data_IF_001060519340
#
_entry.id   IF_001060519340
#
_cell.length_a   1.000
_cell.length_b   1.000
_cell.length_c   1.000
_cell.angle_alpha   90.00
_cell.angle_beta   90.00
_cell.angle_gamma   90.00
#
_symmetry.space_group_name_H-M   'P 1'
#
loop_
_entity.id
_entity.type
_entity.pdbx_description
1 polymer ?
#
# COMPACT_ATOMS: atom_id res chain seq x y z
N UNK A 1 -12.69 -11.14 -12.98
CA UNK A 1 -12.73 -10.34 -14.10
C UNK A 1 -12.01 -8.96 -14.36
N UNK A 2 -11.08 -8.52 -14.61
CA UNK A 2 -10.71 -7.29 -14.80
C UNK A 2 -11.35 -6.11 -15.85
N UNK A 3 -12.19 -5.52 -15.62
CA UNK A 3 -13.15 -4.38 -16.17
C UNK A 3 -12.55 -3.23 -16.16
N UNK A 4 -12.37 -2.53 -17.35
CA UNK A 4 -12.02 -1.35 -17.97
C UNK A 4 -12.72 -0.07 -16.88
N UNK A 5 -12.20 0.71 -16.39
CA UNK A 5 -12.12 1.53 -15.43
C UNK A 5 -12.59 2.94 -16.31
N UNK A 6 -13.63 3.00 -16.53
CA UNK A 6 -14.47 4.40 -17.17
C UNK A 6 -13.45 5.31 -17.95
N UNK A 7 -13.30 6.02 -17.10
CA UNK A 7 -11.76 6.88 -17.39
C UNK A 7 -10.76 6.69 -17.36
N UNK A 8 -10.08 5.71 -17.81
CA UNK A 8 -8.67 4.50 -17.96
C UNK A 8 -8.73 5.33 -19.83
N UNK A 9 -7.75 6.04 -19.73
CA UNK A 9 -7.03 5.95 -21.39
C UNK A 9 -5.99 4.84 -21.31
N UNK A 10 -5.62 4.02 -20.44
CA UNK A 10 -5.00 2.96 -20.75
C UNK A 10 -5.33 1.66 -20.45
N UNK A 11 -5.17 0.21 -20.59
CA UNK A 11 -5.41 -1.03 -20.71
C UNK A 11 -5.73 -1.46 -19.17
N UNK A 12 -7.11 -1.88 -18.74
CA UNK A 12 -6.76 -2.44 -17.31
C UNK A 12 -6.08 -3.29 -17.05
N UNK A 13 -5.24 -2.66 -15.65
CA UNK A 13 -3.98 -3.46 -14.84
C UNK A 13 -4.53 -4.90 -15.06
N UNK A 14 -3.60 -5.99 -14.36
CA UNK A 14 -3.81 -7.07 -14.08
C UNK A 14 -4.76 -7.74 -12.93
N UNK A 15 -5.41 -8.41 -12.58
CA UNK A 15 -6.32 -8.88 -11.20
C UNK A 15 -5.66 -10.60 -11.38
N UNK A 16 -5.23 -10.94 -10.29
CA UNK A 16 -4.53 -12.29 -9.70
C UNK A 16 -4.93 -12.05 -8.77
N UNK A 17 -5.58 -13.90 -8.30
CA UNK A 17 -5.93 -13.47 -6.20
C UNK A 17 -5.67 -15.63 -6.60
N UNK A 18 -4.92 -15.50 -5.47
CA UNK A 18 -4.58 -16.87 -5.02
C UNK A 18 -4.30 -17.05 -3.07
N UNK A 19 -5.44 -17.82 -3.36
CA UNK A 19 -5.61 -18.90 -1.75
C UNK A 19 -5.38 -19.99 -1.87
N UNK A 20 -4.40 -20.39 -0.57
CA UNK A 20 -4.51 -21.64 -0.25
C UNK A 20 -3.89 -21.80 1.32
N UNK A 21 -3.61 -23.01 1.62
CA UNK A 21 -3.35 -23.32 2.97
C UNK A 21 -3.49 -24.68 3.43
N UNK A 22 -3.73 -25.29 4.51
CA UNK A 22 -3.35 -26.63 4.89
C UNK A 22 -4.07 -26.20 6.60
N UNK A 23 -4.51 -27.12 7.16
CA UNK A 23 -4.71 -28.03 8.39
C UNK A 23 -5.17 -29.23 9.11
N UNK A 24 -4.21 -29.24 9.69
CA UNK A 24 -4.27 -30.70 10.82
C UNK A 24 -4.48 -30.35 12.26
N UNK A 25 -4.90 -31.69 12.19
CA UNK A 25 -5.24 -31.74 14.00
C UNK A 25 -5.71 -33.63 14.59
N UNK A 26 -5.49 -33.68 15.89
CA UNK A 26 -5.95 -34.69 16.26
C UNK A 26 -5.34 -34.93 17.66
N UNK A 27 -5.37 -36.36 18.39
CA UNK A 27 -4.69 -36.60 19.49
C UNK A 27 -3.36 -36.95 19.39
N UNK A 28 -2.53 -36.13 20.20
CA UNK A 28 -1.17 -36.20 20.55
C UNK A 28 -1.32 -37.17 21.87
N UNK A 29 -2.30 -37.40 22.43
CA UNK A 29 -2.36 -38.48 23.89
C UNK A 29 -4.02 -38.71 23.67
N UNK A 30 -4.24 -39.83 22.96
CA UNK A 30 -5.77 -39.86 22.98
C UNK A 30 -6.93 -39.56 24.19
N UNK A 31 -8.30 -39.06 24.01
CA UNK A 31 -9.01 -38.47 25.11
C UNK A 31 -8.17 -37.74 26.19
N UNK A 32 -6.80 -36.83 26.30
CA UNK A 32 -6.03 -36.26 27.29
C UNK A 32 -5.90 -34.79 26.34
N UNK A 33 -4.72 -35.45 25.14
CA UNK A 33 -4.08 -34.00 24.79
C UNK A 33 -4.67 -33.85 23.31
N UNK A 34 -4.49 -32.97 22.33
CA UNK A 34 -5.07 -32.42 21.53
C UNK A 34 -4.17 -31.54 20.74
N UNK A 35 -4.02 -31.39 19.69
CA UNK A 35 -3.57 -30.29 19.35
C UNK A 35 -4.37 -29.80 17.48
N UNK A 36 -4.31 -28.70 17.27
CA UNK A 36 -4.69 -28.05 15.76
C UNK A 36 -3.69 -27.09 15.55
N UNK A 37 -3.32 -26.98 13.83
CA UNK A 37 -2.58 -25.97 13.74
C UNK A 37 -3.28 -26.20 12.02
N UNK A 38 -3.05 -24.74 11.90
CA UNK A 38 -3.23 -24.20 10.31
C UNK A 38 -2.72 -22.89 9.82
N UNK A 39 -2.55 -23.25 8.29
CA UNK A 39 -1.46 -22.19 7.65
C UNK A 39 -2.47 -21.64 6.39
N UNK A 40 -2.93 -20.49 6.41
CA UNK A 40 -3.35 -19.70 5.18
C UNK A 40 -2.25 -18.72 4.59
N UNK A 41 -2.12 -18.88 3.40
CA UNK A 41 -1.37 -17.95 2.46
C UNK A 41 -2.46 -17.42 1.11
N UNK A 42 -2.76 -15.59 1.46
CA UNK A 42 -3.16 -15.38 0.52
C UNK A 42 -2.31 -14.14 -0.14
N UNK A 43 -2.30 -14.38 -1.74
CA UNK A 43 -1.40 -13.45 -2.70
C UNK A 43 -2.47 -12.94 -3.75
N UNK A 44 -2.58 -11.57 -3.38
CA UNK A 44 -3.58 -10.58 -4.71
C UNK A 44 -2.39 -9.81 -5.52
N UNK A 45 -2.47 -9.60 -6.39
CA UNK A 45 -2.09 -8.90 -7.62
C UNK A 45 -3.05 -7.81 -8.07
N UNK A 46 -3.36 -6.71 -7.78
CA UNK A 46 -4.07 -5.88 -8.72
C UNK A 46 -3.21 -5.09 -9.04
N UNK A 47 -4.30 -3.64 -9.91
CA UNK A 47 -3.75 -2.55 -10.04
C UNK A 47 -4.87 -1.00 -10.48
N UNK A 48 -5.03 -0.53 -9.80
CA UNK A 48 -5.87 1.06 -10.29
C UNK A 48 -5.07 2.04 -10.81
N UNK A 49 -6.32 2.03 -11.68
CA UNK A 49 -5.69 3.86 -12.81
C UNK A 49 -5.50 4.55 -11.80
N UNK A 50 -4.54 5.71 -11.63
CA UNK A 50 -4.00 6.80 -10.99
C UNK A 50 -3.52 7.28 -11.90
N UNK A 51 -4.21 8.83 -12.26
CA UNK A 51 -4.24 10.05 -13.41
C UNK A 51 -2.96 11.12 -11.97
N UNK A 52 -2.16 11.33 -12.91
CA UNK A 52 -1.50 12.64 -12.69
C UNK A 52 -1.60 14.13 -13.37
N UNK A 53 -1.11 15.08 -13.02
CA UNK A 53 -1.08 16.17 -13.87
C UNK A 53 0.85 16.77 -13.80
N UNK A 54 1.42 16.82 -14.64
CA UNK A 54 2.82 16.82 -14.90
C UNK A 54 3.13 17.76 -15.91
N UNK A 55 3.98 18.55 -15.83
CA UNK A 55 4.87 19.82 -16.62
C UNK A 55 4.69 18.71 -17.84
N UNK A 56 4.74 19.36 -19.70
CA UNK A 56 5.07 18.80 -20.81
C UNK A 56 6.68 18.50 -20.50
N UNK A 57 7.02 17.44 -21.93
CA UNK A 57 8.88 17.60 -22.15
C UNK A 57 9.14 19.06 -22.53
N UNK A 58 8.69 20.05 -23.26
CA UNK A 58 8.93 21.07 -23.45
C UNK A 58 9.40 22.39 -22.04
N UNK A 59 8.42 22.11 -20.83
CA UNK A 59 8.31 22.61 -19.61
C UNK A 59 9.32 21.75 -19.29
N UNK A 60 9.81 20.53 -18.65
CA UNK A 60 11.03 20.10 -18.01
C UNK A 60 12.36 20.63 -18.87
N UNK A 61 12.27 21.12 -19.96
CA UNK A 61 13.39 22.04 -20.44
C UNK A 61 13.29 23.46 -20.15
N UNK A 62 12.80 23.72 -19.24
CA UNK A 62 12.72 25.37 -19.54
C UNK A 62 11.45 26.15 -20.29
N UNK A 63 10.91 25.14 -21.45
CA UNK A 63 10.08 26.18 -22.37
C UNK A 63 8.47 25.97 -21.40
N UNK A 64 7.90 27.45 -21.66
CA UNK A 64 6.80 27.20 -21.27
C UNK A 64 5.92 28.24 -22.01
N UNK A 65 6.50 28.37 -23.27
CA UNK A 65 5.66 29.02 -24.35
C UNK A 65 4.24 28.62 -25.20
N UNK A 66 4.00 27.48 -24.41
CA UNK A 66 2.72 27.43 -24.34
C UNK A 66 1.47 27.59 -23.25
N UNK A 67 2.00 28.08 -22.36
CA UNK A 67 0.98 29.04 -21.40
C UNK A 67 1.05 30.54 -21.92
N UNK A 68 -0.51 30.91 -21.83
CA UNK A 68 -0.84 31.81 -22.06
C UNK A 68 -0.68 33.14 -21.05
N UNK A 69 -0.06 32.79 -20.10
CA UNK A 69 0.32 33.43 -18.91
C UNK A 69 1.53 34.06 -19.51
N UNK A 70 1.88 35.24 -19.04
CA UNK A 70 3.21 36.00 -19.03
C UNK A 70 4.08 35.00 -17.88
N UNK A 71 5.21 34.77 -17.91
CA UNK A 71 6.24 34.19 -17.11
C UNK A 71 7.23 34.84 -16.30
N UNK A 72 7.52 35.32 -14.92
CA UNK A 72 8.53 36.51 -14.62
C UNK A 72 9.40 35.83 -14.07
N UNK A 73 10.90 36.79 -14.39
CA UNK A 73 11.69 36.29 -13.52
C UNK A 73 11.68 36.43 -12.12
N UNK A 74 11.92 35.66 -10.98
CA UNK A 74 12.21 36.18 -9.50
C UNK A 74 13.16 36.36 -8.92
N UNK A 75 14.09 36.89 -9.96
CA UNK A 75 15.46 37.71 -9.33
C UNK A 75 15.21 39.35 -10.41
N UNK A 76 14.28 39.23 -11.18
CA UNK A 76 14.49 40.53 -11.74
C UNK A 76 13.35 42.03 -11.06
N UNK A 77 12.80 41.59 -9.82
CA UNK A 77 12.49 42.50 -9.18
C UNK A 77 12.77 43.97 -8.51
N UNK A 78 12.50 45.07 -9.45
CA UNK A 78 12.45 46.16 -9.32
C UNK A 78 11.71 47.31 -8.01
N UNK A 79 12.26 47.33 -6.70
CA UNK A 79 11.84 48.00 -5.79
C UNK A 79 11.00 49.21 -6.50
N UNK A 80 11.72 49.83 -7.45
CA UNK A 80 11.42 51.26 -7.43
C UNK A 80 9.95 51.34 -8.48
N UNK A 81 9.55 50.22 -9.33
CA UNK A 81 8.55 50.64 -9.97
C UNK A 81 7.31 49.14 -9.56
N UNK A 82 7.90 48.06 -8.33
CA UNK A 82 7.52 47.20 -7.67
C UNK A 82 6.73 46.24 -8.72
N UNK A 83 7.58 46.15 -9.87
CA UNK A 83 7.24 45.05 -11.40
C UNK A 83 8.33 44.39 -11.22
N UNK A 84 8.22 43.25 -11.85
CA UNK A 84 9.58 42.18 -12.45
C UNK A 84 9.03 42.15 -13.74
N UNK A 85 10.50 41.91 -14.22
CA UNK A 85 10.50 41.80 -15.80
C UNK A 85 10.01 40.49 -16.51
N UNK A 86 9.00 40.01 -16.97
CA UNK A 86 8.91 38.97 -17.71
C UNK A 86 10.00 37.58 -18.43
N UNK A 87 10.54 36.53 -18.88
CA UNK A 87 11.19 36.08 -19.47
C UNK A 87 10.34 36.04 -20.62
N UNK A 88 11.65 36.90 -21.92
CA UNK A 88 11.16 36.58 -23.37
C UNK A 88 10.75 35.06 -23.64
N UNK A 89 9.54 35.00 -24.20
CA UNK A 89 9.10 33.86 -25.33
C UNK A 89 8.51 33.01 -23.97
N UNK A 90 8.51 33.15 -22.89
CA UNK A 90 8.23 32.05 -21.42
C UNK A 90 9.29 31.22 -21.48
N UNK A 91 10.56 31.66 -21.56
CA UNK A 91 11.54 30.87 -21.50
C UNK A 91 12.61 31.12 -20.54
N UNK A 92 12.97 29.83 -19.31
CA UNK A 92 13.85 29.81 -18.58
C UNK A 92 14.90 29.42 -19.12
N UNK A 93 15.69 30.70 -19.22
CA UNK A 93 17.29 30.16 -19.57
C UNK A 93 18.15 29.00 -18.49
N UNK A 94 18.90 27.74 -18.98
CA UNK A 94 19.05 26.84 -18.69
C UNK A 94 19.62 26.79 -17.42
N UNK A 95 20.49 27.84 -17.07
CA UNK A 95 21.91 28.53 -15.88
C UNK A 95 20.58 29.02 -15.33
N UNK A 96 19.45 28.84 -15.21
CA UNK A 96 18.51 29.23 -14.30
C UNK A 96 18.11 28.23 -13.38
N UNK A 97 17.63 27.06 -14.14
CA UNK A 97 17.31 25.72 -13.61
C UNK A 97 18.59 25.37 -12.67
N UNK A 98 17.31 24.46 -11.75
CA UNK A 98 18.58 24.36 -10.32
C UNK A 98 18.96 22.60 -11.23
N UNK A 99 20.24 22.38 -11.16
CA UNK A 99 20.66 21.37 -11.84
C UNK A 99 20.32 19.52 -10.82
N UNK A 100 20.18 19.80 -9.67
CA UNK A 100 19.36 19.06 -8.99
C UNK A 100 17.79 18.93 -9.45
N UNK A 101 17.45 19.87 -9.58
CA UNK A 101 15.97 19.61 -9.94
C UNK A 101 15.83 19.12 -11.25
N UNK A 102 16.88 19.56 -12.54
CA UNK A 102 16.41 18.77 -13.55
C UNK A 102 17.01 17.20 -13.47
N UNK A 103 17.98 16.77 -12.63
CA UNK A 103 18.42 15.20 -12.51
C UNK A 103 17.09 14.10 -11.86
N UNK A 104 16.35 15.33 -11.21
CA UNK A 104 15.15 14.94 -10.66
C UNK A 104 13.81 14.43 -11.70
N UNK A 105 13.96 15.28 -12.53
CA UNK A 105 12.52 15.17 -13.69
C UNK A 105 12.86 14.08 -14.71
N UNK A 106 13.95 13.10 -14.62
CA UNK A 106 14.50 12.70 -15.07
C UNK A 106 13.61 10.93 -15.29
N UNK A 107 12.72 11.29 -13.49
CA UNK A 107 11.72 10.27 -12.99
C UNK A 107 10.70 10.37 -12.94
N UNK A 108 10.03 11.68 -13.77
CA UNK A 108 8.91 11.72 -13.56
C UNK A 108 8.54 11.47 -15.39
N UNK A 109 7.56 11.44 -15.86
CA UNK A 109 6.80 11.37 -16.71
C UNK A 109 6.32 12.32 -17.37
N UNK A 110 6.57 13.35 -18.71
CA UNK A 110 6.20 14.48 -18.99
C UNK A 110 4.49 14.25 -19.13
N UNK A 111 4.08 15.28 -19.06
CA UNK A 111 2.52 15.89 -19.35
C UNK A 111 2.29 15.17 -21.25
N UNK A 112 1.27 15.07 -21.44
CA UNK A 112 1.32 14.32 -22.75
C UNK A 112 0.57 15.72 -23.66
N UNK A 113 -0.22 16.99 -22.87
CA UNK A 113 -0.85 18.09 -23.38
C UNK A 113 -0.72 18.55 -21.86
N UNK A 114 -1.10 19.99 -22.20
CA UNK A 114 -2.11 21.67 -21.25
C UNK A 114 -3.76 20.91 -20.99
N UNK A 115 -3.77 20.81 -21.95
CA UNK A 115 -5.48 20.32 -22.27
C UNK A 115 -6.27 19.47 -21.37
N UNK A 116 -5.27 18.28 -21.11
CA UNK A 116 -5.87 17.48 -19.95
C UNK A 116 -5.85 17.19 -18.67
N UNK A 117 -7.04 18.72 -18.37
CA UNK A 117 -7.40 18.39 -16.87
C UNK A 117 -8.39 17.43 -16.48
N UNK A 118 -8.04 16.94 -15.32
CA UNK A 118 -6.95 17.09 -14.17
C UNK A 118 -6.00 16.17 -14.44
N UNK A 119 -6.22 15.21 -15.36
CA UNK A 119 -4.97 14.26 -15.45
C UNK A 119 -4.64 14.24 -17.09
N UNK A 120 -2.96 14.84 -16.81
CA UNK A 120 -2.08 14.80 -18.23
C UNK A 120 -1.62 13.76 -18.90
N UNK A 121 -0.88 12.63 -17.69
CA UNK A 121 -0.65 11.28 -17.74
C UNK A 121 -1.48 10.18 -16.67
N UNK A 122 -1.28 9.22 -17.11
CA UNK A 122 -2.38 8.12 -16.35
C UNK A 122 -1.17 6.38 -16.80
N UNK A 123 -1.17 5.85 -15.60
CA UNK A 123 -0.80 4.74 -15.79
C UNK A 123 -1.46 3.16 -14.43
N UNK A 124 -1.06 2.21 -14.33
CA UNK A 124 -1.75 1.23 -13.34
C UNK A 124 -0.83 0.37 -12.70
N UNK A 125 -0.40 1.66 -11.83
CA UNK A 125 0.56 1.00 -10.91
C UNK A 125 0.61 -0.62 -10.06
N UNK A 126 0.96 -1.65 -10.36
CA UNK A 126 0.93 -2.94 -9.33
C UNK A 126 1.05 -2.78 -7.97
N UNK A 127 -0.02 -2.80 -7.58
CA UNK A 127 -0.46 -2.88 -6.15
C UNK A 127 -0.36 -4.58 -5.91
N UNK A 128 0.57 -4.94 -4.58
CA UNK A 128 0.54 -6.32 -4.44
C UNK A 128 0.25 -6.48 -2.50
N UNK A 129 -0.37 -7.67 -1.92
CA UNK A 129 -0.93 -7.84 -0.87
C UNK A 129 -0.44 -9.35 -0.74
N UNK A 130 0.66 -9.55 0.11
CA UNK A 130 0.97 -10.96 0.30
C UNK A 130 0.60 -11.04 2.07
N UNK A 131 -0.27 -12.03 2.42
CA UNK A 131 -0.47 -12.19 3.42
C UNK A 131 -0.39 -13.58 3.56
N UNK A 132 0.19 -14.33 4.75
CA UNK A 132 0.58 -15.22 5.68
C UNK A 132 0.00 -15.42 7.21
N UNK A 133 -1.15 -16.48 7.63
CA UNK A 133 -1.53 -16.28 8.37
C UNK A 133 -1.29 -18.02 9.09
N UNK A 134 -0.79 -18.25 10.23
CA UNK A 134 -0.51 -19.21 10.72
C UNK A 134 -1.31 -19.17 12.62
N UNK A 135 -2.02 -20.32 12.70
CA UNK A 135 -2.50 -20.64 14.21
C UNK A 135 -2.10 -22.09 14.61
N UNK A 136 -1.22 -22.38 15.97
CA UNK A 136 -1.30 -23.12 16.46
C UNK A 136 -2.04 -23.53 17.86
N UNK A 137 -2.69 -24.55 18.01
CA UNK A 137 -3.40 -24.40 19.37
C UNK A 137 -3.13 -26.04 19.88
N UNK A 138 -3.04 -26.17 21.29
CA UNK A 138 -3.52 -27.59 22.47
C UNK A 138 -4.23 -27.13 23.52
N UNK A 139 -4.92 -28.14 23.41
CA UNK A 139 -5.84 -28.07 24.36
C UNK A 139 -5.56 -29.59 24.97
N UNK A 140 -5.48 -29.65 26.37
CA UNK A 140 -5.36 -30.42 27.45
C UNK A 140 -6.49 -31.02 28.75
N UNK A 141 -7.19 -32.37 28.65
CA UNK A 141 -7.91 -32.87 29.79
C UNK A 141 -7.27 -33.15 31.01
N UNK A 142 -6.61 -31.95 31.49
CA UNK A 142 -5.97 -31.94 32.63
C UNK A 142 -6.43 -33.08 33.60
N UNK A 143 -7.61 -33.15 33.88
CA UNK A 143 -8.61 -34.41 34.08
C UNK A 143 -9.80 -34.31 33.90
N UNK A 144 -10.90 -34.81 34.49
CA UNK A 144 -12.36 -34.89 34.52
C UNK A 144 -13.44 -33.78 34.43
N UNK A 145 -12.40 -32.45 35.48
CA UNK A 145 -12.97 -31.87 35.87
C UNK A 145 -12.55 -30.34 35.05
N UNK A 146 -11.04 -30.54 34.42
CA UNK A 146 -10.53 -29.17 34.20
C UNK A 146 -9.68 -29.61 32.63
N UNK A 147 -10.17 -28.34 32.15
CA UNK A 147 -9.48 -28.31 30.69
C UNK A 147 -8.84 -26.91 30.42
N UNK A 148 -7.56 -27.48 30.17
CA UNK A 148 -6.97 -26.06 29.57
C UNK A 148 -6.84 -26.00 28.16
N UNK A 149 -6.23 -24.92 27.77
CA UNK A 149 -5.87 -24.50 26.40
C UNK A 149 -4.40 -23.68 26.09
N UNK A 150 -3.95 -23.53 25.21
CA UNK A 150 -2.75 -22.32 24.79
C UNK A 150 -3.16 -22.50 23.79
N UNK A 151 -3.11 -20.98 22.85
CA UNK A 151 -3.02 -20.69 21.26
C UNK A 151 -2.29 -19.72 20.99
N UNK A 152 -1.60 -19.74 19.66
CA UNK A 152 -0.54 -18.54 19.44
C UNK A 152 -1.24 -18.80 18.01
N UNK A 153 -1.14 -17.08 17.45
CA UNK A 153 -1.54 -16.68 16.17
C UNK A 153 -1.05 -15.70 15.68
N UNK A 154 -0.32 -15.87 14.33
CA UNK A 154 0.61 -14.88 13.72
C UNK A 154 -0.15 -14.72 12.31
N UNK A 155 0.35 -13.35 12.31
CA UNK A 155 -0.10 -13.09 10.48
C UNK A 155 0.84 -12.16 10.41
N UNK A 156 1.10 -12.02 8.96
CA UNK A 156 2.02 -11.16 8.63
C UNK A 156 1.66 -10.92 6.89
N UNK A 157 0.95 -9.53 7.03
CA UNK A 157 0.14 -9.11 5.70
C UNK A 157 0.73 -7.62 4.90
N UNK A 158 1.93 -7.65 4.77
CA UNK A 158 2.51 -6.50 3.74
C UNK A 158 1.76 -6.31 2.56
N UNK A 159 1.08 -5.17 2.24
CA UNK A 159 0.89 -4.69 1.43
C UNK A 159 1.92 -3.73 0.50
N UNK A 160 2.23 -3.69 -0.52
CA UNK A 160 2.66 -2.72 -1.30
C UNK A 160 1.65 -1.92 -2.69
N UNK A 161 1.88 -0.77 -2.44
CA UNK A 161 1.28 0.17 -3.14
C UNK A 161 1.87 1.32 -3.92
N UNK A 162 2.64 1.41 -4.89
CA UNK A 162 3.48 2.26 -5.59
C UNK A 162 2.33 3.25 -6.34
N UNK A 163 3.25 4.13 -6.28
CA UNK A 163 2.39 5.59 -6.93
C UNK A 163 3.36 5.53 -8.51
N UNK A 164 2.72 6.44 -9.31
CA UNK A 164 3.33 6.81 -11.12
C UNK A 164 4.86 7.07 -10.65
N UNK A 165 4.98 8.13 -9.61
CA UNK A 165 6.60 8.45 -9.51
C UNK A 165 7.02 8.25 -8.12
N UNK A 166 8.89 8.21 -8.26
CA UNK A 166 9.11 8.06 -6.61
C UNK A 166 8.27 8.76 -5.97
N UNK A 167 8.77 8.21 -4.34
CA UNK A 167 8.13 8.60 -3.04
C UNK A 167 6.74 8.69 -3.05
N UNK A 168 5.92 8.72 -4.43
CA UNK A 168 4.38 8.69 -4.00
C UNK A 168 3.75 7.25 -3.62
N UNK A 169 4.78 5.76 -3.54
CA UNK A 169 4.25 4.89 -3.18
C UNK A 169 4.13 4.86 -1.62
N UNK A 170 3.06 3.97 -1.26
CA UNK A 170 2.96 3.61 0.59
C UNK A 170 2.71 2.44 0.63
N UNK A 171 3.49 1.60 1.67
CA UNK A 171 3.98 0.14 1.97
C UNK A 171 3.20 0.01 3.40
N UNK A 172 2.34 -0.94 3.24
CA UNK A 172 1.77 -0.99 4.86
C UNK A 172 2.12 -2.23 4.76
N UNK A 173 3.37 -2.16 6.11
CA UNK A 173 3.44 -3.23 6.79
C UNK A 173 2.24 -3.89 7.92
N UNK A 174 1.80 -4.99 7.71
CA UNK A 174 1.24 -5.74 8.76
C UNK A 174 1.55 -6.80 9.63
N UNK A 175 1.86 -6.94 11.04
CA UNK A 175 2.03 -8.06 11.32
C UNK A 175 1.17 -7.61 12.79
N UNK A 176 1.00 -9.36 13.38
CA UNK A 176 -0.38 -9.23 14.28
C UNK A 176 0.08 -10.51 15.12
N UNK A 177 0.54 -10.48 16.09
CA UNK A 177 0.60 -11.79 17.63
C UNK A 177 -0.14 -11.72 18.36
N UNK A 178 -0.75 -13.16 18.54
CA UNK A 178 -1.96 -13.39 19.63
C UNK A 178 -1.90 -14.53 20.00
N UNK A 179 -1.75 -14.22 21.48
CA UNK A 179 -1.52 -15.38 22.27
C UNK A 179 -2.53 -15.41 23.52
N UNK A 180 -3.45 -16.40 23.58
CA UNK A 180 -4.35 -17.11 24.47
C UNK A 180 -4.53 -18.28 25.17
N UNK A 181 -4.75 -18.10 26.63
CA UNK A 181 -4.88 -18.97 27.75
C UNK A 181 -5.97 -19.51 28.05
N UNK A 182 -6.40 -20.37 28.18
CA UNK A 182 -7.85 -20.45 28.86
C UNK A 182 -7.78 -21.91 29.76
N UNK A 183 -8.07 -21.84 30.85
CA UNK A 183 -8.91 -22.81 31.66
C UNK A 183 -10.25 -22.69 31.93
N UNK A 184 -10.83 -23.80 32.10
CA UNK A 184 -12.49 -24.29 32.61
C UNK A 184 -12.38 -25.13 33.55
N UNK A 185 -12.93 -25.42 34.74
CA UNK A 185 -12.88 -25.56 35.82
C UNK A 185 -14.44 -26.26 36.63
N UNK A 186 -15.00 -27.40 36.74
CA UNK A 186 -15.96 -27.47 37.70
C UNK A 186 -15.34 -27.45 38.98
N UNK A 187 -16.02 -26.64 39.84
CA UNK A 187 -15.85 -27.04 41.32
C UNK A 187 -16.31 -27.70 41.94
N UNK A 188 -17.71 -28.18 41.63
CA UNK A 188 -18.63 -29.14 42.49
C UNK A 188 -19.70 -29.04 40.98
N UNK A 189 -20.40 -30.03 41.71
CA UNK A 189 -21.83 -30.85 40.93
C UNK A 189 -22.47 -29.82 40.47
N UNK A 190 -22.26 -28.32 40.75
CA UNK A 190 -23.32 -27.03 39.97
C UNK A 190 -22.45 -25.74 39.88
N UNK A 191 -21.26 -25.80 40.16
CA UNK A 191 -20.37 -24.60 40.06
C UNK A 191 -19.04 -25.04 38.66
N UNK A 192 -19.50 -23.89 37.81
CA UNK A 192 -17.89 -23.89 36.94
C UNK A 192 -16.93 -22.20 36.94
N UNK A 193 -15.96 -22.17 36.74
CA UNK A 193 -15.33 -21.51 37.02
C UNK A 193 -14.71 -21.46 35.40
N UNK A 194 -14.32 -20.30 34.83
CA UNK A 194 -13.75 -19.63 33.51
C UNK A 194 -12.62 -18.86 33.69
N UNK A 195 -11.24 -18.91 33.48
CA UNK A 195 -10.42 -17.74 33.35
C UNK A 195 -9.96 -17.78 31.61
N UNK A 196 -9.48 -16.86 31.18
CA UNK A 196 -9.34 -16.31 29.90
C UNK A 196 -8.18 -15.52 29.97
N UNK A 197 -7.11 -15.19 29.37
CA UNK A 197 -5.99 -14.48 28.81
C UNK A 197 -5.61 -14.45 27.49
N UNK A 198 -5.67 -12.98 27.22
CA UNK A 198 -5.25 -12.73 25.39
C UNK A 198 -5.56 -11.45 24.69
#
# INVERSE_FOLDING_TARGET
MSARNYFSTVPPGPYHQNQFGVDVGGPILKNKLFFFANYEGYRQVQSAFVGAYTPTEAMFNGDFSALSTPLYNPFSFDPATGQRQAFANHIIPSNMINPVSQKLLQYYLPGSSLAATPNNIGGNPRTTLNSDQFTGRIDDNVDERNQVFGQVSWLNSPQSAPGLFPLQGVAHPLNAELVALGWTGTLGTTKVNELRLG
#
